data_IF_665990292401
#
_entry.id   IF_665990292401
#
_cell.length_a   1.000
_cell.length_b   1.000
_cell.length_c   1.000
_cell.angle_alpha   90.00
_cell.angle_beta   90.00
_cell.angle_gamma   90.00
#
_symmetry.space_group_name_H-M   'P 1'
#
loop_
_entity.id
_entity.type
_entity.pdbx_description
1 polymer ?
#
# COMPACT_ATOMS: atom_id res chain seq x y z
N UNK A 1 22.17 20.29 60.12
CA UNK A 1 22.32 19.17 59.21
C UNK A 1 23.61 19.63 58.38
N UNK A 2 24.75 18.47 58.33
CA UNK A 2 25.72 19.10 58.01
C UNK A 2 25.62 19.08 56.22
N UNK A 3 25.64 19.66 55.39
CA UNK A 3 25.90 19.92 53.94
C UNK A 3 26.37 18.70 52.92
N UNK A 4 27.48 18.02 54.17
CA UNK A 4 27.26 16.52 53.67
C UNK A 4 26.23 15.78 53.65
N UNK A 5 25.36 15.81 54.65
CA UNK A 5 24.10 15.07 54.93
C UNK A 5 23.37 15.11 53.52
N UNK A 6 22.86 16.35 53.54
CA UNK A 6 22.31 16.71 52.45
C UNK A 6 22.52 16.64 51.01
N UNK A 7 23.92 16.47 50.82
CA UNK A 7 24.01 16.12 49.49
C UNK A 7 23.77 14.41 49.04
N UNK A 8 24.28 13.49 50.36
CA UNK A 8 23.97 12.01 50.22
C UNK A 8 22.35 11.90 49.68
N UNK A 9 21.21 12.89 50.78
CA UNK A 9 20.44 12.27 51.07
C UNK A 9 19.62 12.70 49.50
N UNK A 10 20.01 13.67 49.30
CA UNK A 10 19.44 14.54 47.24
C UNK A 10 20.07 13.54 46.45
N UNK A 11 20.98 12.88 46.47
CA UNK A 11 21.62 11.43 45.51
C UNK A 11 20.99 10.42 45.88
N UNK A 12 20.83 10.35 47.01
CA UNK A 12 20.04 9.08 47.10
C UNK A 12 18.37 9.06 46.56
N UNK A 13 17.90 10.22 46.94
CA UNK A 13 16.38 10.61 46.27
C UNK A 13 16.62 10.68 44.86
N UNK A 14 17.49 11.39 44.25
CA UNK A 14 17.51 11.35 42.81
C UNK A 14 17.62 9.98 42.63
N UNK A 15 18.88 8.85 42.73
CA UNK A 15 18.65 7.38 41.98
C UNK A 15 17.47 7.02 42.57
N UNK A 16 16.54 6.86 43.35
CA UNK A 16 15.26 6.25 43.68
C UNK A 16 14.05 6.83 42.64
N UNK A 17 14.58 8.32 42.63
CA UNK A 17 13.55 8.90 41.39
C UNK A 17 13.77 8.66 39.85
N UNK A 18 14.75 8.27 39.93
CA UNK A 18 15.28 7.84 38.27
C UNK A 18 14.75 6.33 37.44
N UNK A 19 13.84 5.44 38.75
CA UNK A 19 13.23 4.72 37.75
C UNK A 19 14.17 3.65 37.43
N UNK A 20 15.48 3.49 37.70
CA UNK A 20 16.86 2.28 36.95
C UNK A 20 16.79 1.46 38.29
N UNK A 21 15.57 0.78 39.08
CA UNK A 21 15.34 -0.65 38.96
C UNK A 21 15.43 -1.38 37.94
N UNK A 22 16.94 -2.63 38.33
CA UNK A 22 16.98 -3.02 36.99
C UNK A 22 15.48 -4.26 37.11
N UNK A 23 14.98 -4.11 36.18
CA UNK A 23 13.49 -5.32 35.95
C UNK A 23 14.39 -6.62 35.65
N UNK A 24 13.59 -7.53 36.52
CA UNK A 24 13.93 -8.54 36.68
C UNK A 24 14.31 -9.16 34.98
N UNK A 25 15.46 -9.93 34.13
CA UNK A 25 15.41 -10.58 32.85
C UNK A 25 14.19 -11.04 32.62
N UNK A 26 12.97 -10.80 31.89
CA UNK A 26 12.31 -11.21 31.52
C UNK A 26 12.46 -12.51 30.21
N UNK A 27 12.15 -13.69 30.81
CA UNK A 27 12.62 -14.76 29.94
C UNK A 27 11.41 -14.58 28.66
N UNK A 28 12.07 -14.84 27.19
CA UNK A 28 11.02 -14.76 26.29
C UNK A 28 11.56 -15.75 25.37
N UNK A 29 10.24 -16.40 24.58
CA UNK A 29 10.85 -17.04 23.29
C UNK A 29 10.20 -16.48 22.40
N UNK A 30 11.05 -16.02 21.13
CA UNK A 30 10.56 -16.10 19.77
C UNK A 30 9.64 -16.63 19.24
N UNK A 31 8.81 -16.14 18.46
CA UNK A 31 7.54 -16.49 17.63
C UNK A 31 7.90 -16.47 16.32
N UNK A 32 7.80 -17.35 15.65
CA UNK A 32 7.73 -17.41 14.26
C UNK A 32 7.86 -15.97 13.38
N UNK A 33 7.84 -15.46 12.58
CA UNK A 33 7.16 -14.44 11.63
C UNK A 33 5.69 -15.13 10.51
N UNK A 34 4.78 -14.70 10.66
CA UNK A 34 3.79 -14.84 9.94
C UNK A 34 3.97 -15.16 8.47
N UNK A 35 3.12 -15.92 7.53
CA UNK A 35 3.06 -15.69 6.29
C UNK A 35 2.94 -14.19 5.94
N UNK A 36 3.48 -13.83 4.43
CA UNK A 36 3.23 -12.60 3.77
C UNK A 36 2.16 -12.44 3.25
N UNK A 37 2.02 -11.32 3.83
CA UNK A 37 0.77 -10.76 3.25
C UNK A 37 0.07 -11.01 1.69
N UNK A 38 -0.73 -11.66 1.58
CA UNK A 38 -1.39 -11.78 0.19
C UNK A 38 -2.74 -10.86 -0.26
N UNK A 39 -3.21 -10.01 -1.43
CA UNK A 39 -2.15 -9.40 -1.96
C UNK A 39 -1.52 -8.31 -1.18
N UNK A 40 -0.16 -8.25 -2.05
CA UNK A 40 0.81 -7.42 -1.32
C UNK A 40 0.67 -6.42 -1.01
N UNK A 41 -0.43 -5.51 -1.80
CA UNK A 41 -1.50 -4.19 -1.75
C UNK A 41 -2.46 -4.32 -1.06
N UNK A 42 -2.81 -4.63 0.03
CA UNK A 42 -4.32 -5.63 0.75
C UNK A 42 -4.87 -4.30 1.04
N UNK A 43 -5.12 -3.19 0.24
CA UNK A 43 -5.98 -1.86 0.78
C UNK A 43 -7.36 -2.52 1.73
N UNK A 44 -7.81 -2.09 2.93
CA UNK A 44 -8.58 -2.60 3.27
C UNK A 44 -10.49 -2.20 2.56
N UNK A 45 -11.05 -2.77 2.89
CA UNK A 45 -12.66 -2.70 1.54
C UNK A 45 -13.30 -1.66 1.96
N UNK A 46 -12.66 -0.79 3.39
CA UNK A 46 -13.88 0.94 3.98
C UNK A 46 -12.82 1.83 3.19
N UNK A 47 -11.64 1.28 2.47
CA UNK A 47 -10.76 2.21 1.75
C UNK A 47 -11.17 2.06 0.04
N UNK A 48 -11.57 1.24 -0.75
CA UNK A 48 -11.72 0.79 -2.08
C UNK A 48 -13.00 2.02 -2.51
N UNK A 49 -12.42 2.78 -3.60
CA UNK A 49 -12.69 3.52 -4.16
C UNK A 49 -13.82 3.23 -5.04
N UNK A 50 -14.90 3.51 -5.27
CA UNK A 50 -16.39 3.42 -6.35
C UNK A 50 -15.76 4.46 -7.60
N UNK A 51 -15.65 4.14 -8.37
CA UNK A 51 -16.18 5.20 -9.30
C UNK A 51 -17.31 6.49 -9.40
N UNK A 52 -16.96 7.81 -9.90
CA UNK A 52 -17.69 8.78 -9.79
C UNK A 52 -17.50 8.88 -11.23
N UNK A 53 -18.38 9.72 -11.54
CA UNK A 53 -19.06 10.30 -12.48
C UNK A 53 -18.28 12.14 -12.68
N UNK A 54 -18.07 12.75 -13.48
CA UNK A 54 -17.18 14.03 -13.60
C UNK A 54 -18.70 14.66 -14.41
N UNK A 55 -17.85 16.65 -15.06
CA UNK A 55 -19.15 17.13 -15.43
C UNK A 55 -19.33 16.64 -17.03
N UNK A 56 -18.35 15.84 -17.40
CA UNK A 56 -18.34 15.22 -18.93
C UNK A 56 -19.48 13.84 -18.94
N UNK A 57 -20.37 13.82 -18.01
CA UNK A 57 -20.75 12.71 -17.81
C UNK A 57 -19.73 10.93 -18.17
N UNK A 58 -18.45 11.76 -17.83
CA UNK A 58 -17.70 10.07 -17.96
C UNK A 58 -17.21 9.28 -16.59
N UNK A 59 -16.84 8.28 -16.54
CA UNK A 59 -16.57 7.55 -15.68
C UNK A 59 -15.23 7.81 -15.06
N UNK A 60 -14.65 7.71 -13.72
CA UNK A 60 -13.25 8.37 -13.32
C UNK A 60 -12.41 7.12 -12.85
N UNK A 61 -12.27 6.13 -13.51
CA UNK A 61 -12.06 5.10 -13.65
C UNK A 61 -10.10 4.88 -12.83
N UNK A 62 -9.61 5.58 -14.14
CA UNK A 62 -8.10 6.09 -13.82
C UNK A 62 -8.00 6.95 -12.53
N UNK A 63 -8.43 7.63 -12.33
CA UNK A 63 -8.79 8.34 -10.75
C UNK A 63 -8.94 7.82 -9.78
N UNK A 64 -10.32 6.87 -9.99
CA UNK A 64 -10.66 6.27 -9.00
C UNK A 64 -9.37 5.01 -8.82
N UNK A 65 -8.57 4.45 -9.24
CA UNK A 65 -7.53 3.41 -9.24
C UNK A 65 -6.38 3.77 -8.82
N UNK A 66 -6.01 4.92 -9.37
CA UNK A 66 -5.06 6.11 -8.38
C UNK A 66 -5.03 6.24 -6.83
N UNK A 67 -6.87 6.93 -6.77
CA UNK A 67 -6.94 6.90 -5.28
C UNK A 67 -6.71 5.77 -4.42
N UNK A 68 -7.14 4.23 -4.59
CA UNK A 68 -6.77 3.18 -4.25
C UNK A 68 -5.02 3.12 -3.99
N UNK A 69 -4.61 3.69 -5.19
CA UNK A 69 -2.82 2.99 -4.99
C UNK A 69 -2.26 4.48 -3.83
N UNK A 70 -2.96 5.30 -3.83
CA UNK A 70 -2.37 6.38 -3.06
C UNK A 70 -2.75 6.16 -1.67
N UNK A 71 -3.67 5.79 -1.77
CA UNK A 71 -4.42 5.19 -0.10
C UNK A 71 -3.57 4.30 0.53
N UNK A 72 -2.91 2.92 -0.59
CA UNK A 72 -2.59 1.73 0.17
C UNK A 72 -1.12 2.12 0.37
N UNK A 73 -0.30 3.21 -0.23
CA UNK A 73 0.79 4.12 -0.14
C UNK A 73 0.75 4.99 1.04
N UNK A 74 -0.23 4.76 2.05
CA UNK A 74 -0.42 6.45 3.23
C UNK A 74 -0.59 7.37 2.80
N UNK A 75 -0.75 8.03 1.32
CA UNK A 75 -0.67 8.95 1.35
C UNK A 75 -2.52 9.75 0.86
N UNK A 76 -3.24 9.73 2.19
CA UNK A 76 -4.42 9.79 2.35
C UNK A 76 -5.00 11.12 1.97
N UNK A 77 -4.33 11.92 2.46
CA UNK A 77 -4.76 13.66 2.05
C UNK A 77 -4.47 13.74 0.28
N UNK A 78 -3.50 13.28 -0.22
CA UNK A 78 -2.95 12.99 -1.15
C UNK A 78 -4.24 12.42 -2.34
N UNK A 79 -4.50 11.30 -1.74
CA UNK A 79 -5.63 10.63 -2.74
C UNK A 79 -6.97 11.37 -2.66
N UNK A 80 -7.60 11.94 -1.47
CA UNK A 80 -8.43 12.64 -1.06
C UNK A 80 -8.54 14.40 -2.10
N UNK A 81 -7.58 14.91 -2.25
CA UNK A 81 -7.26 15.71 -2.68
C UNK A 81 -7.52 15.55 -4.82
N UNK A 82 -6.57 14.39 -4.73
CA UNK A 82 -6.45 13.96 -6.41
C UNK A 82 -8.32 13.95 -6.70
N UNK A 83 -9.17 13.10 -5.56
CA UNK A 83 -10.10 12.64 -5.91
C UNK A 83 -10.77 13.97 -6.13
N UNK A 84 -10.90 14.88 -5.30
CA UNK A 84 -11.65 16.36 -5.87
C UNK A 84 -11.11 16.94 -6.64
N UNK A 85 -10.01 16.73 -7.12
CA UNK A 85 -9.49 17.71 -8.51
C UNK A 85 -10.29 17.01 -9.53
N UNK A 86 -9.51 15.68 -9.87
CA UNK A 86 -9.91 15.07 -10.90
C UNK A 86 -10.92 13.99 -11.14
N UNK A 87 -11.68 14.08 -12.88
CA UNK A 87 -12.90 13.14 -12.84
C UNK A 87 -13.05 13.05 -14.41
N UNK A 88 -14.02 12.32 -14.31
CA UNK A 88 -14.24 11.76 -15.79
C UNK A 88 -12.88 11.04 -16.87
N UNK A 89 -13.15 10.79 -18.04
CA UNK A 89 -12.56 9.54 -18.40
C UNK A 89 -10.92 10.29 -18.94
N UNK A 90 -10.14 9.35 -18.66
CA UNK A 90 -8.20 9.91 -18.76
C UNK A 90 -7.65 8.76 -19.56
N UNK A 91 -6.74 9.30 -19.92
CA UNK A 91 -5.00 7.99 -20.74
C UNK A 91 -3.99 8.95 -20.40
N UNK A 92 -3.08 7.67 -20.76
CA UNK A 92 -1.58 7.46 -19.79
C UNK A 92 -1.08 8.89 -20.04
N UNK A 93 -0.57 9.44 -21.14
CA UNK A 93 -0.34 10.85 -21.34
C UNK A 93 -0.80 11.84 -20.65
N UNK A 94 -1.80 11.90 -20.28
CA UNK A 94 -2.22 13.38 -19.64
C UNK A 94 -2.59 12.68 -18.39
N UNK A 95 -2.42 11.45 -18.12
CA UNK A 95 -2.83 11.05 -16.46
C UNK A 95 -0.95 11.11 -16.18
N UNK A 96 0.08 11.37 -16.55
CA UNK A 96 1.46 11.51 -16.28
C UNK A 96 1.83 12.90 -16.39
N UNK A 97 1.29 13.87 -17.30
CA UNK A 97 1.17 15.09 -17.09
C UNK A 97 0.72 16.03 -16.14
N UNK A 98 -0.36 15.42 -15.35
CA UNK A 98 -1.14 15.80 -13.84
C UNK A 98 -0.23 15.00 -13.24
N UNK A 99 0.22 14.53 -12.76
CA UNK A 99 1.49 13.32 -12.01
C UNK A 99 2.23 14.46 -11.82
N UNK A 100 3.16 14.56 -13.45
CA UNK A 100 3.92 15.68 -13.40
C UNK A 100 3.58 17.23 -12.80
N UNK A 101 2.82 17.53 -13.46
CA UNK A 101 2.33 19.19 -12.32
C UNK A 101 1.94 19.23 -10.96
N UNK A 102 1.35 17.81 -10.44
CA UNK A 102 1.53 17.86 -8.86
C UNK A 102 2.71 17.34 -8.74
N UNK A 103 4.07 17.35 -8.68
CA UNK A 103 5.34 17.08 -8.41
C UNK A 103 5.31 15.61 -7.99
N UNK A 104 4.32 14.73 -8.12
CA UNK A 104 4.47 13.37 -7.97
C UNK A 104 5.50 12.61 -8.99
N UNK A 105 6.37 11.40 -7.82
CA UNK A 105 7.44 10.49 -8.49
C UNK A 105 6.56 9.25 -8.92
N UNK A 106 6.65 8.89 -10.45
CA UNK A 106 6.00 7.45 -10.50
C UNK A 106 6.79 6.64 -11.28
N UNK A 107 6.67 5.62 -11.65
CA UNK A 107 7.37 4.60 -12.78
C UNK A 107 6.27 4.03 -13.48
N UNK A 108 6.21 4.04 -14.93
CA UNK A 108 5.44 3.40 -15.80
C UNK A 108 5.84 1.99 -16.97
N UNK A 109 4.73 1.70 -17.29
CA UNK A 109 4.95 0.93 -18.80
C UNK A 109 3.77 1.24 -19.63
N UNK A 110 3.96 0.98 -20.71
CA UNK A 110 3.23 0.92 -22.29
C UNK A 110 3.30 -0.34 -22.94
N UNK A 111 4.17 -0.92 -22.47
CA UNK A 111 4.80 -2.27 -23.22
C UNK A 111 3.94 -3.60 -22.73
N UNK A 112 3.58 -3.87 -21.75
CA UNK A 112 2.76 -5.10 -20.99
C UNK A 112 4.17 -6.02 -20.71
N UNK A 113 4.77 -4.97 -19.72
CA UNK A 113 5.94 -5.96 -19.10
C UNK A 113 6.05 -6.32 -17.73
N UNK A 114 6.09 -7.72 -17.76
CA UNK A 114 5.47 -8.28 -16.90
C UNK A 114 6.82 -8.41 -15.31
N UNK A 115 7.54 -7.88 -15.48
CA UNK A 115 8.85 -7.71 -14.77
C UNK A 115 8.53 -6.35 -14.17
N UNK A 116 7.30 -5.39 -14.99
CA UNK A 116 7.44 -4.03 -13.80
C UNK A 116 6.13 -4.84 -12.95
N UNK A 117 5.42 -5.92 -13.01
CA UNK A 117 4.02 -6.10 -12.16
C UNK A 117 4.74 -6.80 -10.86
N UNK A 118 6.25 -7.53 -11.18
CA UNK A 118 6.78 -8.70 -10.40
C UNK A 118 7.46 -7.65 -9.48
N UNK A 119 7.93 -6.42 -10.10
CA UNK A 119 8.79 -5.35 -8.59
C UNK A 119 7.88 -4.70 -7.99
N UNK A 120 6.30 -4.32 -8.85
CA UNK A 120 5.27 -3.75 -7.77
C UNK A 120 4.94 -4.34 -6.73
N UNK A 121 4.72 -5.97 -7.31
CA UNK A 121 4.66 -6.96 -5.93
C UNK A 121 5.87 -6.85 -4.76
N UNK A 122 7.13 -6.86 -5.64
CA UNK A 122 7.96 -7.32 -4.74
C UNK A 122 8.19 -6.39 -3.71
N UNK A 123 7.99 -4.44 -4.01
CA UNK A 123 8.12 -3.68 -3.11
C UNK A 123 6.66 -3.28 -2.60
N UNK A 124 5.44 -4.17 -2.85
CA UNK A 124 4.32 -4.07 -2.29
C UNK A 124 3.79 -3.01 -2.87
N UNK A 125 4.07 -2.25 -3.65
CA UNK A 125 3.44 -1.07 -3.74
C UNK A 125 2.21 -1.07 -4.89
N UNK A 126 1.61 -1.96 -5.44
CA UNK A 126 1.10 -2.24 -6.68
C UNK A 126 0.98 -1.69 -7.64
N UNK A 127 -0.11 -1.59 -8.60
CA UNK A 127 -0.01 -0.44 -9.66
C UNK A 127 -1.17 -0.14 -9.84
N UNK A 128 -1.74 0.96 -10.84
CA UNK A 128 -2.93 0.85 -11.61
C UNK A 128 -2.34 0.25 -12.96
N UNK A 129 -3.65 -0.03 -13.88
CA UNK A 129 -3.17 -0.65 -15.59
C UNK A 129 -4.44 -0.61 -15.59
N UNK A 130 -4.04 -0.53 -17.46
CA UNK A 130 -5.72 -0.37 -18.19
C UNK A 130 -5.52 -2.32 -18.12
N UNK A 131 -7.27 -2.24 -17.66
CA UNK A 131 -7.67 -3.98 -17.69
C UNK A 131 -9.17 -3.89 -17.87
N UNK A 132 -9.61 -4.89 -19.24
CA UNK A 132 -11.01 -4.61 -19.48
C UNK A 132 -11.16 -3.96 -20.50
N UNK A 133 -11.75 -3.93 -22.08
CA UNK A 133 -12.20 -2.38 -22.44
C UNK A 133 -12.10 -1.08 -21.56
N UNK A 134 -11.50 0.26 -22.29
CA UNK A 134 -11.85 1.26 -21.95
C UNK A 134 -12.01 1.75 -20.23
N UNK A 135 -11.15 0.43 -19.64
CA UNK A 135 -11.11 0.84 -18.30
C UNK A 135 -10.00 0.63 -17.44
N UNK A 136 -9.90 0.98 -15.93
CA UNK A 136 -8.59 0.94 -15.25
C UNK A 136 -9.13 0.72 -14.18
N UNK A 137 -8.17 -0.46 -13.34
CA UNK A 137 -8.20 -1.35 -12.63
C UNK A 137 -7.16 -0.78 -11.69
N UNK A 138 -6.92 -1.43 -9.93
CA UNK A 138 -5.60 -1.48 -9.54
C UNK A 138 -5.40 -2.78 -9.28
N UNK A 139 -3.82 -3.09 -9.79
CA UNK A 139 -3.24 -4.17 -9.57
C UNK A 139 -3.08 -4.36 -7.88
N UNK A 140 -3.20 -5.37 -7.11
CA UNK A 140 -2.85 -4.90 -5.90
C UNK A 140 -1.60 -6.31 -5.44
N UNK A 141 -1.23 -6.96 -6.57
CA UNK A 141 0.13 -7.77 -6.34
C UNK A 141 -0.50 -9.16 -7.31
N UNK A 142 0.24 -9.89 -7.10
CA UNK A 142 0.48 -11.51 -7.45
C UNK A 142 0.18 -12.34 -5.82
N UNK A 143 -0.72 -13.32 -6.11
CA UNK A 143 -0.96 -13.84 -4.62
C UNK A 143 -1.10 -15.42 -5.34
N UNK A 144 -0.59 -16.17 -4.73
CA UNK A 144 -0.44 -17.95 -5.03
C UNK A 144 -1.67 -18.47 -4.34
N UNK A 145 -1.99 -19.49 -4.97
CA UNK A 145 -3.67 -20.18 -4.40
C UNK A 145 -3.27 -21.38 -5.44
N UNK A 146 -3.08 -22.31 -4.59
CA UNK A 146 -3.72 -23.93 -4.93
C UNK A 146 -2.15 -24.49 -6.17
N UNK A 147 -0.87 -23.66 -5.64
CA UNK A 147 0.26 -23.90 -6.45
C UNK A 147 0.40 -22.65 -7.54
N UNK A 148 -0.72 -21.85 -7.75
CA UNK A 148 -0.64 -21.25 -9.05
C UNK A 148 -0.31 -19.48 -8.66
N UNK A 149 -0.03 -18.76 -9.32
CA UNK A 149 -0.23 -17.50 -9.56
C UNK A 149 -1.03 -16.83 -9.66
N UNK A 150 -2.19 -15.87 -9.48
CA UNK A 150 -2.74 -15.12 -10.05
C UNK A 150 -2.79 -13.56 -9.79
N UNK A 151 -2.96 -12.44 -10.70
CA UNK A 151 -3.23 -11.03 -10.93
C UNK A 151 -4.72 -10.75 -9.84
N UNK A 152 -4.28 -10.41 -8.62
CA UNK A 152 -5.53 -9.54 -7.63
C UNK A 152 -5.60 -8.28 -8.29
N UNK A 153 -6.92 -8.20 -8.97
CA UNK A 153 -7.21 -6.70 -9.18
C UNK A 153 -8.32 -6.07 -8.28
N UNK A 154 -8.31 -5.27 -8.19
CA UNK A 154 -9.54 -4.00 -7.81
C UNK A 154 -10.08 -3.04 -8.73
N UNK A 155 -11.38 -3.62 -8.87
CA UNK A 155 -11.85 -3.03 -9.52
C UNK A 155 -12.99 -2.24 -8.82
N UNK A 156 -12.89 -0.92 -9.55
CA UNK A 156 -13.47 0.66 -9.09
C UNK A 156 -15.04 0.31 -9.38
N UNK A 157 -15.53 -0.50 -10.14
CA UNK A 157 -16.96 -0.32 -10.53
C UNK A 157 -17.50 -1.51 -9.06
N UNK A 158 -16.49 -2.36 -9.19
CA UNK A 158 -17.14 -3.47 -7.94
C UNK A 158 -16.07 -3.40 -6.93
N UNK A 159 -16.04 -2.57 -6.07
CA UNK A 159 -15.35 -2.54 -5.25
C UNK A 159 -15.46 -3.36 -3.60
N UNK A 160 -14.68 -3.75 -3.12
CA UNK A 160 -14.48 -4.63 -2.10
C UNK A 160 -14.53 -5.92 -1.84
N UNK A 161 -14.01 -6.59 -3.26
CA UNK A 161 -13.77 -8.00 -3.66
C UNK A 161 -12.42 -7.69 -4.57
N UNK A 162 -11.63 -8.75 -4.71
CA UNK A 162 -10.34 -8.96 -5.15
C UNK A 162 -10.95 -9.87 -6.66
N UNK A 163 -11.09 -9.47 -7.65
CA UNK A 163 -11.40 -10.53 -8.87
C UNK A 163 -9.37 -10.94 -9.10
N UNK A 164 -9.62 -12.40 -9.38
CA UNK A 164 -8.42 -13.29 -9.48
C UNK A 164 -8.51 -14.19 -10.56
N UNK A 165 -7.70 -13.20 -11.53
CA UNK A 165 -6.92 -14.07 -12.77
C UNK A 165 -5.64 -14.53 -13.05
N UNK A 166 -5.89 -15.88 -13.86
CA UNK A 166 -4.08 -16.50 -13.73
C UNK A 166 -3.01 -15.99 -14.51
N UNK A 167 -2.10 -15.61 -14.06
CA UNK A 167 -1.11 -14.93 -14.11
C UNK A 167 -0.67 -14.90 -15.88
N UNK A 168 -0.52 -16.17 -16.86
CA UNK A 168 -0.57 -15.80 -17.80
C UNK A 168 -1.48 -15.52 -18.62
N UNK A 169 -3.03 -15.48 -18.22
CA UNK A 169 -3.96 -15.70 -19.24
C UNK A 169 -3.74 -14.15 -18.62
N UNK A 170 -3.62 -13.59 -17.63
CA UNK A 170 -3.68 -11.97 -17.00
C UNK A 170 -2.16 -11.27 -18.30
N UNK A 171 -1.18 -11.53 -18.04
CA UNK A 171 -0.58 -11.05 -19.10
C UNK A 171 -0.71 -10.71 -20.38
N UNK A 172 -1.39 -11.92 -21.30
CA UNK A 172 -1.86 -11.61 -22.78
C UNK A 172 -2.59 -10.84 -22.78
N UNK A 173 -3.84 -10.93 -21.77
CA UNK A 173 -5.29 -9.81 -22.17
C UNK A 173 -4.59 -8.20 -21.62
N UNK A 174 -3.53 -8.33 -20.86
CA UNK A 174 -3.19 -6.78 -20.36
C UNK A 174 -2.59 -6.30 -21.80
N UNK A 175 -1.95 -7.09 -22.11
CA UNK A 175 -1.15 -6.81 -23.41
C UNK A 175 -2.27 -6.38 -24.69
N UNK A 176 -3.44 -6.75 -24.90
CA UNK A 176 -4.50 -6.53 -25.49
C UNK A 176 -5.08 -5.50 -25.27
N UNK A 177 -4.81 -5.59 -24.03
CA UNK A 177 -5.68 -3.59 -23.23
C UNK A 177 -4.48 -2.38 -23.27
N UNK A 178 -3.32 -2.67 -24.32
CA UNK A 178 -2.98 -1.70 -24.51
C UNK A 178 -1.50 -1.92 -23.23
N UNK A 179 -1.30 -2.16 -22.41
CA UNK A 179 -0.27 -2.59 -21.49
C UNK A 179 0.47 -1.76 -20.17
N UNK A 180 -0.66 -0.86 -20.71
CA UNK A 180 -0.16 -0.12 -19.26
C UNK A 180 0.14 -0.25 -18.47
N UNK A 181 0.88 0.05 -17.35
CA UNK A 181 0.42 0.07 -15.56
C UNK A 181 1.53 1.40 -15.08
N UNK A 182 1.06 2.12 -14.45
CA UNK A 182 1.43 3.31 -13.66
C UNK A 182 1.56 2.73 -11.38
N UNK A 183 2.90 3.05 -11.17
CA UNK A 183 2.93 2.51 -9.77
C UNK A 183 3.45 4.66 -9.39
N UNK A 184 3.02 4.90 -8.57
CA UNK A 184 3.45 5.79 -7.55
C UNK A 184 5.05 5.54 -7.04
N UNK A 185 5.74 6.08 -6.78
CA UNK A 185 7.05 5.97 -6.05
C UNK A 185 7.08 6.89 -4.39
N UNK A 186 6.05 6.03 -3.80
CA UNK A 186 5.99 6.44 -2.21
C UNK A 186 6.24 5.09 -1.59
N UNK A 187 6.14 5.18 -0.62
CA UNK A 187 6.41 4.38 0.55
C UNK A 187 4.94 3.06 0.69
N UNK A 188 5.11 1.87 0.70
CA UNK A 188 3.81 1.31 1.14
C UNK A 188 2.95 1.12 2.56
N UNK A 189 2.12 0.86 2.71
CA UNK A 189 1.49 1.32 4.41
C UNK A 189 2.29 -0.43 4.93
N UNK A 190 2.80 0.16 5.75
CA UNK A 190 3.14 -0.45 6.78
C UNK A 190 3.05 -2.03 7.54
N UNK A 191 3.50 -3.16 7.16
CA UNK A 191 2.72 -4.27 7.53
C UNK A 191 1.75 -4.43 8.72
N UNK A 192 1.33 -5.75 8.54
CA UNK A 192 0.69 -5.58 9.84
C UNK A 192 1.13 -6.14 11.22
N UNK A 193 1.08 -4.90 11.72
CA UNK A 193 1.89 -5.92 13.18
C UNK A 193 2.01 -7.29 13.90
N UNK A 194 2.97 -7.93 14.29
CA UNK A 194 2.52 -9.43 15.00
C UNK A 194 3.42 -9.47 16.00
N UNK A 195 2.78 -10.77 16.56
CA UNK A 195 3.39 -10.70 17.91
C UNK A 195 4.74 -11.71 17.58
N UNK A 196 6.25 -10.62 18.24
CA UNK A 196 6.91 -11.74 17.66
C UNK A 196 7.95 -12.34 18.91
N UNK A 197 7.40 -12.36 20.15
CA UNK A 197 7.51 -13.56 21.20
C UNK A 197 6.60 -13.10 22.24
N UNK A 198 6.87 -14.50 22.81
CA UNK A 198 6.07 -14.60 24.20
C UNK A 198 7.01 -14.77 25.97
N UNK A 199 6.22 -13.97 26.51
CA UNK A 199 7.40 -14.31 27.88
C UNK A 199 7.05 -15.87 28.35
N UNK A 200 7.77 -16.28 28.89
CA UNK A 200 8.37 -17.59 29.38
C UNK A 200 8.15 -17.57 30.90
N UNK A 201 7.58 -17.95 32.10
CA UNK A 201 7.49 -17.97 33.62
C UNK A 201 8.60 -19.07 33.71
#
# INVERSE_FOLDING_TARGET
>A
MNATLRAIIAACVLCLASGCLPEQPVQVRPLPAPAPEQPAANLPNKLHQRNWTGKLNQGSCVHASLVNHLRWLNEFELGERWRSTYSDGEYDSRLRSRLDAADIDYSYTIKADPRFLDWATATRRGAILWWKPAHCCTFVGWVNRDGRQYAAILDNNYPGRFELTPREQFVRLWAGYGGFALTVLDDPASSLPYRSYEVIQ
#
